data_IF_869906161236
#
_entry.id   IF_869906161236
#
_cell.length_a   1.000
_cell.length_b   1.000
_cell.length_c   1.000
_cell.angle_alpha   90.00
_cell.angle_beta   90.00
_cell.angle_gamma   90.00
#
_symmetry.space_group_name_H-M   'P 1'
#
loop_
_entity.id
_entity.type
_entity.pdbx_description
1 polymer ?
#
# COMPACT_ATOMS: atom_id res chain seq x y z
N UNK A 1 -74.37 0.61 -5.12
CA UNK A 1 -73.75 0.19 -6.31
C UNK A 1 -72.43 -0.25 -6.20
N UNK A 2 -72.34 -1.49 -5.45
CA UNK A 2 -72.80 -2.99 -5.78
C UNK A 2 -71.73 -2.72 -7.40
N UNK A 3 -70.32 -3.99 -7.39
CA UNK A 3 -70.18 -4.95 -8.24
C UNK A 3 -69.16 -5.29 -7.81
N UNK A 4 -69.51 -6.47 -7.19
CA UNK A 4 -69.51 -7.77 -7.00
C UNK A 4 -68.40 -8.66 -6.83
N UNK A 5 -68.24 -9.35 -5.80
CA UNK A 5 -68.65 -10.81 -5.62
C UNK A 5 -67.92 -11.79 -6.31
N UNK A 6 -66.59 -12.34 -5.64
CA UNK A 6 -66.98 -13.74 -4.38
C UNK A 6 -66.48 -14.82 -5.98
N UNK A 7 -65.94 -15.98 -5.33
CA UNK A 7 -66.42 -16.68 -3.99
C UNK A 7 -65.45 -18.12 -4.52
N UNK A 8 -65.68 -18.66 -2.66
CA UNK A 8 -65.16 -19.99 -2.75
C UNK A 8 -64.03 -21.20 -2.94
N UNK A 9 -63.81 -21.06 -2.02
CA UNK A 9 -62.89 -22.34 -1.21
C UNK A 9 -64.24 -23.69 -1.74
N UNK A 10 -63.57 -24.90 -1.63
CA UNK A 10 -63.69 -26.16 -1.46
C UNK A 10 -62.74 -26.80 -0.91
N UNK A 11 -63.18 -27.34 -0.03
CA UNK A 11 -62.40 -28.36 1.35
C UNK A 11 -62.58 -30.23 0.96
N UNK A 12 -61.33 -31.08 0.89
CA UNK A 12 -61.88 -32.53 0.83
C UNK A 12 -60.19 -33.17 0.96
N UNK A 13 -60.13 -33.74 1.64
CA UNK A 13 -59.19 -34.52 1.79
C UNK A 13 -58.89 -36.16 0.96
N UNK A 14 -57.73 -36.95 1.25
CA UNK A 14 -56.55 -37.09 1.03
C UNK A 14 -56.14 -38.07 0.06
N UNK A 15 -55.08 -37.92 -0.69
CA UNK A 15 -54.03 -38.97 -1.54
C UNK A 15 -52.74 -39.26 -1.33
N UNK A 16 -52.43 -40.15 -0.87
CA UNK A 16 -51.10 -41.14 -1.17
C UNK A 16 -49.91 -40.06 -1.78
N UNK A 17 -48.58 -40.42 -0.89
CA UNK A 17 -47.31 -40.40 -1.03
C UNK A 17 -46.65 -41.23 -2.72
N UNK A 18 -46.11 -41.09 -3.22
CA UNK A 18 -44.37 -41.10 -2.85
C UNK A 18 -43.90 -40.02 -3.57
N UNK A 19 -41.96 -39.67 -3.33
CA UNK A 19 -40.90 -39.32 -3.47
C UNK A 19 -41.47 -38.34 -3.76
N UNK A 20 -40.68 -37.29 -2.10
CA UNK A 20 -39.91 -36.52 -1.67
C UNK A 20 -38.71 -35.65 -2.88
N UNK A 21 -38.83 -34.94 -3.63
CA UNK A 21 -37.87 -34.22 -4.03
C UNK A 21 -37.78 -32.94 -3.52
N UNK A 22 -36.81 -32.37 -2.56
CA UNK A 22 -36.45 -31.06 -1.82
C UNK A 22 -36.27 -30.14 -2.50
N UNK A 23 -37.87 -29.34 -2.80
CA UNK A 23 -37.21 -27.59 -3.49
C UNK A 23 -37.03 -26.95 -2.04
N UNK A 24 -36.05 -26.28 -2.52
CA UNK A 24 -35.69 -25.53 -1.48
C UNK A 24 -36.51 -23.85 -1.57
N UNK A 25 -37.42 -23.89 -1.15
CA UNK A 25 -37.90 -22.18 -1.09
C UNK A 25 -37.33 -21.48 -0.43
N UNK A 26 -37.01 -20.08 -0.73
CA UNK A 26 -36.21 -19.12 0.00
C UNK A 26 -37.38 -18.61 1.10
N UNK A 27 -37.34 -18.11 2.03
CA UNK A 27 -37.96 -18.09 3.35
C UNK A 27 -36.99 -16.15 3.95
N UNK A 28 -37.86 -15.60 3.47
CA UNK A 28 -37.55 -13.80 4.01
C UNK A 28 -37.19 -13.50 5.35
N UNK A 29 -36.46 -12.92 5.60
CA UNK A 29 -35.80 -11.98 6.47
C UNK A 29 -36.79 -12.17 7.99
N UNK A 30 -37.76 -11.84 7.89
CA UNK A 30 -38.76 -11.72 8.69
C UNK A 30 -39.10 -12.41 9.61
N UNK A 31 -39.26 -13.87 9.29
CA UNK A 31 -39.37 -15.21 10.53
C UNK A 31 -38.25 -15.79 10.93
N UNK A 32 -37.25 -15.09 11.28
CA UNK A 32 -35.94 -15.28 12.07
C UNK A 32 -36.49 -14.84 13.47
N UNK A 33 -37.25 -13.66 13.48
CA UNK A 33 -37.27 -13.11 14.59
C UNK A 33 -38.25 -13.39 15.54
N UNK A 34 -39.18 -14.63 15.32
CA UNK A 34 -39.87 -15.17 16.59
C UNK A 34 -39.50 -17.19 16.49
N UNK A 35 -38.48 -17.30 16.46
CA UNK A 35 -38.14 -18.54 17.17
C UNK A 35 -37.28 -18.37 18.05
N UNK A 36 -37.92 -18.60 19.15
CA UNK A 36 -37.11 -19.52 20.90
C UNK A 36 -36.20 -19.96 20.86
N UNK A 37 -35.09 -20.11 21.61
CA UNK A 37 -33.77 -20.48 21.46
C UNK A 37 -33.70 -21.45 21.54
N UNK A 38 -34.17 -22.57 21.76
CA UNK A 38 -34.47 -23.81 21.57
C UNK A 38 -34.34 -24.31 19.79
N UNK A 39 -35.15 -23.90 19.27
CA UNK A 39 -35.28 -24.21 17.96
C UNK A 39 -34.15 -23.40 16.83
N UNK A 40 -33.25 -23.08 17.04
CA UNK A 40 -31.90 -22.70 16.71
C UNK A 40 -30.99 -23.72 16.93
N UNK A 41 -30.81 -24.34 18.41
CA UNK A 41 -30.23 -25.31 18.15
C UNK A 41 -30.33 -26.43 17.78
N UNK A 42 -31.61 -26.85 17.34
CA UNK A 42 -32.17 -27.81 16.50
C UNK A 42 -31.73 -27.70 15.05
N UNK A 43 -31.51 -26.46 14.51
CA UNK A 43 -31.44 -26.25 13.10
C UNK A 43 -29.84 -26.10 13.09
N UNK A 44 -28.74 -26.24 13.96
CA UNK A 44 -27.87 -26.17 14.38
C UNK A 44 -27.11 -27.78 13.94
N UNK A 45 -27.84 -28.53 15.14
CA UNK A 45 -27.61 -29.71 15.12
C UNK A 45 -27.90 -30.71 13.50
N UNK A 46 -28.71 -30.40 13.04
CA UNK A 46 -29.52 -30.87 11.47
C UNK A 46 -28.43 -30.86 10.70
N UNK A 47 -27.51 -29.30 10.19
CA UNK A 47 -26.76 -29.22 9.96
C UNK A 47 -25.44 -30.28 10.16
N UNK A 48 -25.51 -30.97 11.28
CA UNK A 48 -24.00 -31.63 11.51
C UNK A 48 -24.59 -33.02 10.90
N UNK A 49 -25.78 -33.56 10.38
CA UNK A 49 -25.81 -34.96 9.52
C UNK A 49 -26.30 -34.48 8.30
N UNK A 50 -25.68 -33.77 7.18
CA UNK A 50 -25.62 -33.94 6.41
C UNK A 50 -24.23 -33.69 5.68
N UNK A 51 -22.93 -33.79 6.58
CA UNK A 51 -21.65 -33.81 5.96
C UNK A 51 -21.59 -35.66 6.04
N UNK A 52 -22.44 -36.62 6.44
CA UNK A 52 -21.77 -38.07 6.70
C UNK A 52 -21.92 -38.61 5.70
N UNK A 53 -22.87 -38.04 4.51
CA UNK A 53 -23.59 -38.53 3.07
C UNK A 53 -22.85 -38.40 1.95
N UNK A 54 -22.08 -37.53 1.70
CA UNK A 54 -21.16 -37.59 0.44
C UNK A 54 -19.74 -38.34 0.52
N UNK A 55 -19.72 -39.33 0.88
CA UNK A 55 -18.64 -40.54 0.73
C UNK A 55 -19.87 -41.54 -0.12
N UNK A 56 -19.54 -41.85 -1.34
CA UNK A 56 -19.45 -42.82 -2.55
C UNK A 56 -19.78 -42.56 -3.84
N UNK A 57 -19.35 -42.19 -4.25
CA UNK A 57 -19.04 -41.91 -6.39
C UNK A 57 -17.68 -42.10 -6.60
N UNK A 58 -17.64 -43.56 -6.74
CA UNK A 58 -16.21 -43.94 -6.82
C UNK A 58 -16.43 -43.64 -8.50
N UNK A 59 -15.87 -43.09 -9.14
CA UNK A 59 -14.91 -43.14 -10.56
C UNK A 59 -13.87 -43.45 -10.43
N UNK A 60 -13.58 -44.37 -11.28
CA UNK A 60 -11.72 -44.83 -11.31
C UNK A 60 -11.53 -44.06 -11.72
N UNK A 61 -10.10 -43.44 -11.68
CA UNK A 61 -9.36 -42.45 -12.43
C UNK A 61 -7.91 -41.76 -11.97
N UNK A 62 -6.78 -42.80 -11.78
CA UNK A 62 -5.36 -42.69 -11.03
C UNK A 62 -5.30 -41.64 -10.24
N UNK A 63 -4.78 -42.17 -8.91
CA UNK A 63 -3.91 -41.91 -7.88
C UNK A 63 -2.76 -41.77 -8.28
N UNK A 64 -2.62 -40.00 -8.66
CA UNK A 64 -1.40 -39.17 -8.99
C UNK A 64 -1.86 -37.78 -8.92
N UNK A 65 -1.38 -37.29 -7.69
CA UNK A 65 -1.35 -35.81 -7.91
C UNK A 65 -2.72 -35.35 -7.06
N UNK A 66 -2.45 -34.43 -6.01
CA UNK A 66 -2.57 -33.76 -5.14
C UNK A 66 -1.96 -33.54 -3.49
N UNK A 67 -0.91 -34.14 -3.75
CA UNK A 67 -0.07 -32.98 -2.33
C UNK A 67 0.60 -32.01 -2.56
N UNK A 68 -0.01 -31.10 -2.70
CA UNK A 68 0.04 -29.76 -2.50
C UNK A 68 -0.45 -28.78 -1.87
N UNK A 69 -0.91 -28.66 -0.71
CA UNK A 69 -0.97 -27.29 0.14
C UNK A 69 0.23 -26.84 -0.11
N UNK A 70 -0.13 -25.54 -0.72
CA UNK A 70 0.91 -24.56 -1.11
C UNK A 70 0.86 -23.76 0.08
N UNK A 71 1.68 -24.19 1.11
CA UNK A 71 1.85 -23.45 2.66
C UNK A 71 2.60 -22.30 1.43
N UNK A 72 1.36 -21.67 2.18
CA UNK A 72 1.45 -19.83 1.66
C UNK A 72 3.22 -19.53 2.58
N UNK A 73 4.21 -19.88 1.89
CA UNK A 73 5.61 -19.09 2.36
C UNK A 73 5.14 -17.81 3.14
N UNK A 74 5.57 -17.89 4.46
CA UNK A 74 5.74 -16.73 5.62
C UNK A 74 6.25 -16.01 4.83
N UNK A 75 5.43 -14.56 4.91
CA UNK A 75 6.53 -13.20 4.36
C UNK A 75 7.43 -13.08 5.23
N UNK A 76 8.56 -12.53 5.08
CA UNK A 76 9.52 -12.72 5.81
C UNK A 76 10.34 -11.19 5.82
N UNK A 77 9.18 -10.50 6.00
CA UNK A 77 9.84 -8.94 6.28
C UNK A 77 9.02 -8.03 7.43
N UNK A 78 9.36 -7.34 8.15
CA UNK A 78 9.08 -7.15 9.10
C UNK A 78 9.13 -5.44 8.74
N UNK A 79 7.56 -4.67 8.50
CA UNK A 79 7.62 -3.36 7.73
C UNK A 79 7.08 -2.43 9.18
N UNK A 80 7.31 -1.53 9.32
CA UNK A 80 6.67 -0.42 10.33
C UNK A 80 6.16 1.03 9.32
N UNK A 81 5.41 1.10 9.72
CA UNK A 81 4.78 2.57 9.27
C UNK A 81 4.88 3.89 10.03
N UNK A 82 4.99 4.88 9.99
CA UNK A 82 5.87 6.17 11.18
C UNK A 82 4.92 6.96 10.80
N UNK A 83 3.23 7.26 11.32
CA UNK A 83 2.24 8.15 10.87
C UNK A 83 1.25 7.05 10.02
N UNK A 84 1.05 5.80 10.85
CA UNK A 84 0.29 4.82 10.57
C UNK A 84 -1.39 5.47 10.65
N UNK A 85 -1.76 6.24 11.55
CA UNK A 85 -3.06 6.78 11.73
C UNK A 85 -3.32 7.85 10.71
N UNK A 86 -2.35 8.59 10.06
CA UNK A 86 -2.48 9.70 8.82
C UNK A 86 -3.20 9.35 7.95
N UNK A 87 -3.46 9.98 7.00
CA UNK A 87 -4.35 10.08 5.57
C UNK A 87 -3.67 9.58 4.84
N UNK A 88 -2.24 9.64 4.49
CA UNK A 88 -1.30 8.19 3.70
C UNK A 88 -1.28 7.23 4.67
N UNK A 89 -1.02 7.03 5.91
CA UNK A 89 -0.86 5.87 6.69
C UNK A 89 -1.43 4.90 6.61
N UNK A 90 -3.36 5.18 6.76
CA UNK A 90 -4.16 3.95 6.89
C UNK A 90 -4.48 3.38 5.39
N UNK A 91 -4.02 4.22 4.35
CA UNK A 91 -4.25 3.45 2.96
C UNK A 91 -3.27 2.85 2.79
N UNK A 92 -1.93 3.48 3.10
CA UNK A 92 -0.60 2.29 2.60
C UNK A 92 -0.67 1.27 3.48
N UNK A 93 -1.07 1.26 4.66
CA UNK A 93 -1.24 0.01 5.93
C UNK A 93 -2.21 -0.55 4.92
N UNK A 94 -3.18 -0.68 4.93
CA UNK A 94 -4.18 -1.76 3.87
C UNK A 94 -3.21 -2.48 2.77
N UNK A 95 -2.08 -1.35 2.00
CA UNK A 95 -1.88 -2.25 0.94
C UNK A 95 -0.82 -2.98 1.70
N UNK A 96 0.21 -2.67 2.47
CA UNK A 96 1.11 -3.36 2.90
C UNK A 96 0.54 -4.58 3.40
N UNK A 97 -0.25 -4.88 3.88
CA UNK A 97 -0.91 -5.71 4.98
C UNK A 97 -1.56 -6.99 3.99
N UNK A 98 -1.77 -5.95 2.40
CA UNK A 98 -2.37 -7.13 1.11
C UNK A 98 -1.10 -7.87 0.54
N UNK A 99 -0.18 -7.11 0.87
CA UNK A 99 1.50 -7.01 0.16
C UNK A 99 1.78 -9.11 0.59
N UNK A 100 2.28 -9.79 0.00
CA UNK A 100 2.28 -11.15 0.13
C UNK A 100 4.06 -11.65 0.92
N UNK A 101 5.06 -10.31 0.50
CA UNK A 101 6.02 -10.39 1.42
C UNK A 101 6.40 -10.03 2.67
N UNK A 102 4.91 -9.32 3.33
CA UNK A 102 4.94 -8.53 4.76
C UNK A 102 4.23 -9.67 5.51
N UNK A 103 5.11 -9.92 6.59
CA UNK A 103 4.72 -10.81 7.82
C UNK A 103 4.31 -9.92 9.18
N UNK A 104 5.24 -9.25 9.37
CA UNK A 104 4.89 -8.11 10.78
C UNK A 104 4.13 -6.88 9.88
N UNK A 105 3.72 -6.21 10.33
CA UNK A 105 3.32 -4.85 9.64
C UNK A 105 2.93 -3.84 11.28
N UNK A 106 3.86 -3.44 11.51
CA UNK A 106 4.05 -2.44 12.53
C UNK A 106 3.68 -0.89 12.39
N UNK A 107 2.60 -0.53 13.10
CA UNK A 107 2.00 0.92 12.69
C UNK A 107 1.92 1.56 13.76
N UNK A 108 2.92 3.09 13.98
CA UNK A 108 2.88 3.94 14.78
C UNK A 108 2.59 5.01 14.35
N UNK A 109 1.87 5.97 15.61
CA UNK A 109 2.39 7.50 15.28
C UNK A 109 1.72 7.95 17.28
N UNK A 110 1.29 8.92 17.10
CA UNK A 110 1.26 9.80 18.46
C UNK A 110 0.08 9.54 18.75
N UNK A 111 -0.66 9.19 17.96
CA UNK A 111 -2.38 8.04 19.02
C UNK A 111 -3.05 7.63 17.11
N UNK A 112 -3.77 6.61 17.67
CA UNK A 112 -5.09 6.54 17.08
C UNK A 112 -4.65 4.81 16.47
N UNK A 113 -3.69 4.76 16.01
CA UNK A 113 -3.13 3.60 15.42
C UNK A 113 -3.25 2.13 15.95
N UNK A 114 -3.95 1.71 17.19
CA UNK A 114 -4.38 0.48 17.66
C UNK A 114 -5.61 -0.20 17.24
N UNK A 115 -6.23 1.32 17.30
CA UNK A 115 -7.45 1.05 16.39
C UNK A 115 -7.35 0.55 14.71
N UNK A 116 -6.58 1.89 14.34
CA UNK A 116 -6.37 1.10 12.84
C UNK A 116 -5.66 -0.13 12.50
N UNK A 117 -5.02 -0.79 13.61
CA UNK A 117 -4.10 -1.63 13.65
C UNK A 117 -5.33 -3.10 14.13
N UNK A 118 -6.52 -2.84 14.60
CA UNK A 118 -7.85 -3.76 14.76
C UNK A 118 -8.15 -3.90 13.75
N UNK A 119 -8.82 -2.92 12.95
CA UNK A 119 -9.15 -2.79 11.64
C UNK A 119 -8.69 -3.67 10.93
N UNK A 120 -7.28 -3.43 10.54
CA UNK A 120 -6.55 -4.19 9.60
C UNK A 120 -6.21 -5.40 9.74
N UNK A 121 -6.00 -6.09 11.27
CA UNK A 121 -5.90 -7.02 11.63
C UNK A 121 -7.15 -8.55 11.20
N UNK A 122 -8.16 -7.81 11.04
CA UNK A 122 -9.77 -8.16 10.04
C UNK A 122 -9.58 -8.61 8.78
N UNK A 123 -8.70 -8.27 8.01
CA UNK A 123 -8.28 -8.64 6.74
C UNK A 123 -7.48 -9.85 6.64
N UNK A 124 -8.12 -10.63 5.73
CA UNK A 124 -7.86 -12.03 5.84
C UNK A 124 -6.36 -12.42 5.00
N UNK A 125 -5.37 -11.92 5.83
CA UNK A 125 -4.22 -12.16 4.74
C UNK A 125 -3.20 -12.21 5.79
N UNK A 126 -1.98 -12.79 5.40
CA UNK A 126 -0.70 -13.43 6.51
C UNK A 126 -0.54 -13.01 7.48
N UNK A 127 -0.11 -11.42 6.68
CA UNK A 127 0.81 -10.64 7.55
C UNK A 127 0.13 -10.38 9.29
N UNK A 128 0.79 -10.18 10.11
CA UNK A 128 -0.09 -9.66 11.64
C UNK A 128 -0.15 -8.07 11.46
N UNK A 129 -0.42 -7.80 12.38
CA UNK A 129 -0.76 -6.58 12.26
C UNK A 129 -0.96 -5.75 13.82
N UNK A 130 -0.17 -4.69 14.24
CA UNK A 130 0.37 -4.26 15.71
C UNK A 130 0.04 -3.01 15.74
N UNK A 131 -0.37 -2.14 16.37
CA UNK A 131 -0.53 -0.90 16.66
C UNK A 131 0.01 -0.31 17.98
N UNK A 132 0.83 0.78 17.65
CA UNK A 132 1.58 1.65 18.79
C UNK A 132 1.88 3.28 18.36
N UNK A 133 1.04 3.35 20.09
CA UNK A 133 0.57 4.60 19.84
C UNK A 133 1.45 5.56 21.19
N UNK A 134 2.09 6.72 21.12
CA UNK A 134 2.66 7.78 21.87
C UNK A 134 4.22 7.15 21.72
N UNK A 135 5.48 8.17 22.01
CA UNK A 135 6.75 8.28 21.82
C UNK A 135 7.48 7.14 22.80
N UNK A 136 6.88 6.78 23.68
CA UNK A 136 7.24 5.47 24.49
C UNK A 136 7.31 3.88 23.94
N UNK A 137 6.28 4.14 22.89
CA UNK A 137 6.25 2.94 22.41
C UNK A 137 7.18 3.05 20.51
N UNK A 138 7.70 3.50 20.28
CA UNK A 138 8.83 3.87 19.09
C UNK A 138 9.80 3.10 19.39
N UNK A 139 10.43 2.57 20.53
CA UNK A 139 11.32 1.45 20.34
C UNK A 139 10.94 0.17 20.05
N UNK A 140 10.02 -0.15 20.30
CA UNK A 140 9.15 -1.25 20.27
C UNK A 140 8.58 -1.63 18.56
N UNK A 141 7.86 -0.60 18.29
CA UNK A 141 7.40 -0.65 16.71
C UNK A 141 9.56 -0.56 15.85
N UNK A 142 10.21 0.02 16.04
CA UNK A 142 11.37 -0.04 15.44
C UNK A 142 12.32 -1.12 15.11
N UNK A 143 12.25 -2.33 16.66
CA UNK A 143 13.38 -2.94 16.70
C UNK A 143 12.77 -4.08 15.94
N UNK A 144 13.86 -4.98 15.11
CA UNK A 144 13.90 -5.57 14.26
C UNK A 144 13.51 -5.57 12.93
N UNK A 145 12.62 -4.43 12.99
CA UNK A 145 12.59 -3.48 11.20
C UNK A 145 13.40 -4.28 9.82
N UNK A 146 13.33 -4.29 9.12
CA UNK A 146 13.83 -4.53 7.85
C UNK A 146 13.24 -3.13 6.81
N UNK A 147 12.41 -2.84 7.36
CA UNK A 147 11.80 -1.31 6.43
C UNK A 147 10.85 -0.56 7.03
N UNK A 148 10.90 0.64 6.81
CA UNK A 148 10.57 1.33 7.60
C UNK A 148 9.67 2.86 6.64
N UNK A 149 8.69 3.22 6.77
CA UNK A 149 8.02 3.82 5.60
C UNK A 149 7.74 5.23 6.90
N UNK A 150 7.98 6.72 6.06
CA UNK A 150 7.93 7.52 7.08
C UNK A 150 6.64 8.27 6.06
N UNK A 151 5.64 8.25 6.36
CA UNK A 151 4.46 9.55 5.43
C UNK A 151 4.13 10.28 6.82
N UNK A 152 4.64 10.11 8.23
CA UNK A 152 4.47 10.90 9.09
C UNK A 152 4.29 12.46 8.96
N UNK A 153 3.97 13.73 9.21
CA UNK A 153 4.02 14.49 8.74
C UNK A 153 2.67 15.46 8.95
N UNK A 154 2.51 16.92 9.25
CA UNK A 154 1.13 17.72 9.00
C UNK A 154 1.03 17.75 7.52
N UNK A 155 -0.52 18.15 6.93
CA UNK A 155 -0.39 18.52 5.08
C UNK A 155 -0.46 19.51 5.57
N UNK A 156 -0.20 20.63 4.38
CA UNK A 156 -0.33 22.06 3.99
C UNK A 156 -1.80 21.88 4.34
N UNK A 157 -2.25 23.22 5.36
CA UNK A 157 -3.18 23.71 5.93
C UNK A 157 -3.27 25.29 5.19
N UNK A 158 -4.59 25.79 4.85
CA UNK A 158 -4.87 27.16 4.70
C UNK A 158 -3.90 27.99 5.68
N UNK A 159 -3.60 28.97 4.91
CA UNK A 159 -2.81 30.21 5.84
C UNK A 159 -1.44 29.89 6.39
N UNK A 160 -0.96 28.49 5.84
CA UNK A 160 0.47 27.66 6.37
C UNK A 160 1.49 28.50 5.50
N UNK A 161 1.96 28.69 5.81
CA UNK A 161 3.96 29.24 4.74
C UNK A 161 4.60 27.86 4.59
N UNK A 162 5.51 28.22 3.76
CA UNK A 162 6.23 27.00 2.90
C UNK A 162 7.66 26.50 4.05
N UNK A 163 7.63 27.79 4.75
CA UNK A 163 8.75 27.55 6.07
C UNK A 163 8.35 26.46 7.40
N UNK A 164 6.96 27.20 8.15
CA UNK A 164 5.87 26.30 8.63
C UNK A 164 5.91 25.04 8.60
N UNK A 165 4.84 24.83 7.53
CA UNK A 165 5.32 23.69 7.16
C UNK A 165 6.71 22.89 7.14
N UNK A 166 7.81 23.33 6.73
CA UNK A 166 9.01 22.53 6.77
C UNK A 166 9.45 22.41 7.45
N UNK A 167 9.78 23.52 8.93
CA UNK A 167 10.01 23.69 10.52
C UNK A 167 8.99 22.32 11.44
N UNK A 168 7.81 22.25 10.98
CA UNK A 168 7.32 21.29 11.39
C UNK A 168 7.49 19.87 10.93
N UNK A 169 7.84 19.56 10.09
CA UNK A 169 8.32 18.21 9.31
C UNK A 169 9.56 17.81 9.44
N UNK A 170 10.13 19.08 9.23
CA UNK A 170 11.73 18.94 9.56
C UNK A 170 11.77 18.20 11.01
N UNK A 171 10.92 18.94 12.39
CA UNK A 171 10.98 18.45 13.78
C UNK A 171 10.76 17.13 13.64
N UNK A 172 9.53 16.38 13.28
CA UNK A 172 8.69 15.28 13.08
C UNK A 172 9.84 13.94 12.82
N UNK A 173 10.23 14.51 11.59
CA UNK A 173 11.91 13.67 10.61
C UNK A 173 12.80 13.53 11.44
N UNK A 174 13.41 14.20 12.29
CA UNK A 174 14.47 14.46 13.02
C UNK A 174 13.76 13.49 14.28
N UNK A 175 12.97 13.54 14.89
CA UNK A 175 12.73 12.97 16.00
C UNK A 175 12.99 11.62 15.48
N UNK A 176 12.13 11.07 14.62
CA UNK A 176 11.78 9.49 14.19
C UNK A 176 13.10 9.04 13.74
N UNK A 177 13.67 9.62 13.22
CA UNK A 177 15.23 9.22 12.55
C UNK A 177 16.19 9.04 14.11
N UNK A 178 16.17 10.09 15.04
CA UNK A 178 16.84 9.74 16.41
C UNK A 178 16.09 8.34 16.58
N UNK A 179 14.91 8.00 16.94
CA UNK A 179 14.86 6.41 17.01
C UNK A 179 15.52 5.53 16.37
N UNK A 180 15.17 5.70 14.94
CA UNK A 180 15.53 5.05 13.72
C UNK A 180 17.37 4.51 14.17
N UNK A 181 18.04 5.44 14.21
CA UNK A 181 19.14 5.60 14.35
C UNK A 181 19.59 4.66 15.71
N UNK A 182 19.16 4.61 16.92
CA UNK A 182 19.02 4.06 17.94
C UNK A 182 18.23 2.69 17.63
N UNK A 183 17.68 2.37 17.33
CA UNK A 183 16.93 0.97 17.73
C UNK A 183 16.60 0.37 16.00
N UNK A 184 16.79 0.77 14.86
CA UNK A 184 17.01 -0.12 13.95
C UNK A 184 17.82 0.62 12.56
N UNK A 185 19.14 0.76 12.77
CA UNK A 185 20.11 1.26 12.34
C UNK A 185 20.06 0.58 10.71
N UNK A 186 19.71 -0.49 11.01
CA UNK A 186 19.95 -1.17 9.62
C UNK A 186 18.59 -1.41 8.82
N UNK A 187 17.61 -1.21 9.00
CA UNK A 187 16.38 -1.22 8.24
C UNK A 187 16.75 -0.44 6.77
N UNK A 188 16.18 -0.46 5.86
CA UNK A 188 15.77 0.57 4.59
C UNK A 188 14.65 1.87 5.43
N UNK A 189 14.87 2.53 4.88
CA UNK A 189 14.03 4.37 5.28
C UNK A 189 13.18 4.74 4.36
N UNK A 190 11.89 4.49 3.67
CA UNK A 190 11.23 5.60 3.19
C UNK A 190 10.87 6.28 3.38
N UNK A 191 11.60 8.10 2.89
CA UNK A 191 10.82 9.01 2.81
C UNK A 191 9.60 9.39 2.49
N UNK A 192 8.56 9.70 3.30
CA UNK A 192 7.21 10.33 2.28
C UNK A 192 6.91 11.77 3.04
N UNK A 193 7.08 11.66 4.12
CA UNK A 193 7.57 13.44 4.78
C UNK A 193 7.83 14.59 3.93
N UNK A 194 6.98 15.57 3.32
CA UNK A 194 7.12 16.26 2.79
C UNK A 194 7.76 17.55 3.54
N UNK A 195 8.47 18.59 3.14
CA UNK A 195 9.12 18.56 2.03
C UNK A 195 10.87 17.30 1.01
N UNK A 196 10.77 16.48 1.04
CA UNK A 196 11.32 15.18 0.52
C UNK A 196 12.47 15.75 0.10
N UNK A 197 12.81 16.71 -0.69
CA UNK A 197 14.22 17.90 -1.29
C UNK A 197 14.62 17.86 0.33
N UNK A 198 14.24 18.38 1.58
CA UNK A 198 14.91 18.86 2.69
C UNK A 198 15.03 18.11 3.70
N UNK A 199 13.54 16.74 3.91
CA UNK A 199 13.34 15.70 4.99
C UNK A 199 14.54 14.57 4.73
N UNK A 200 14.54 14.48 3.45
CA UNK A 200 16.10 13.39 3.21
C UNK A 200 17.50 13.94 3.38
N UNK A 201 17.70 14.73 3.26
CA UNK A 201 19.24 15.81 3.88
C UNK A 201 19.14 15.45 5.23
N UNK A 202 17.95 15.90 5.96
CA UNK A 202 18.04 16.21 7.20
C UNK A 202 18.09 14.37 7.78
N UNK A 203 17.32 13.64 7.82
CA UNK A 203 17.96 12.30 7.99
C UNK A 203 19.02 11.98 7.59
N UNK A 204 19.91 12.03 6.51
CA UNK A 204 21.20 11.55 6.63
C UNK A 204 21.99 12.46 7.60
N UNK A 205 21.96 13.88 7.93
CA UNK A 205 22.52 14.37 8.55
C UNK A 205 22.29 13.74 10.57
N UNK A 206 21.30 13.27 10.49
CA UNK A 206 20.74 12.67 11.66
C UNK A 206 21.29 11.10 11.76
N UNK A 207 21.55 10.65 10.82
CA UNK A 207 22.23 9.39 10.98
C UNK A 207 23.73 9.13 11.08
N UNK A 208 24.24 10.30 10.01
CA UNK A 208 25.83 10.46 10.24
C UNK A 208 25.90 10.95 11.71
N UNK A 209 25.23 12.05 12.34
CA UNK A 209 25.62 12.62 13.68
C UNK A 209 25.79 11.13 14.76
N UNK A 210 25.00 10.10 14.37
CA UNK A 210 24.95 8.63 14.96
C UNK A 210 25.73 7.76 15.05
N UNK A 211 26.61 7.92 13.53
CA UNK A 211 27.68 7.11 13.23
C UNK A 211 27.28 5.93 12.64
N UNK A 212 25.77 6.25 11.97
CA UNK A 212 25.08 4.91 11.45
C UNK A 212 24.61 5.03 10.12
N UNK A 213 24.83 6.11 9.64
CA UNK A 213 24.70 6.43 7.88
C UNK A 213 25.27 5.35 7.59
N UNK A 214 24.19 4.72 6.75
CA UNK A 214 24.36 4.21 4.93
C UNK A 214 23.26 4.27 4.11
N UNK A 215 24.18 5.11 3.06
CA UNK A 215 23.55 6.02 1.68
C UNK A 215 22.56 4.99 0.81
N UNK A 216 22.94 3.67 1.40
CA UNK A 216 21.71 2.66 0.45
C UNK A 216 20.83 2.14 1.40
N UNK A 217 20.72 3.02 2.19
CA UNK A 217 19.36 2.35 3.18
C UNK A 217 18.61 3.54 3.44
N UNK A 218 18.83 4.59 2.95
CA UNK A 218 18.04 6.01 3.03
C UNK A 218 17.32 6.46 1.51
N UNK A 219 16.20 6.76 1.23
CA UNK A 219 15.52 7.33 0.14
C UNK A 219 14.34 7.58 0.58
N UNK A 220 14.52 8.68 0.09
CA UNK A 220 13.27 10.02 -0.40
C UNK A 220 11.84 9.32 -1.84
N UNK A 221 10.74 9.25 -1.20
CA UNK A 221 10.25 8.32 -2.19
C UNK A 221 9.49 9.10 -2.80
N UNK A 222 10.07 9.35 -4.43
CA UNK A 222 9.55 9.56 -5.41
C UNK A 222 8.82 9.08 -6.86
N UNK A 223 8.35 7.82 -6.23
CA UNK A 223 7.53 7.09 -6.75
C UNK A 223 6.71 7.70 -7.43
N UNK A 224 5.37 8.68 -6.99
CA UNK A 224 4.40 9.20 -7.13
C UNK A 224 4.86 10.20 -8.68
N UNK A 225 5.99 10.60 -8.57
CA UNK A 225 6.19 11.93 -9.51
C UNK A 225 6.01 10.70 -11.35
N UNK A 226 6.82 9.85 -10.78
CA UNK A 226 6.96 8.46 -11.84
C UNK A 226 4.93 7.88 -12.28
N UNK A 227 3.90 7.54 -11.33
CA UNK A 227 3.57 7.41 -11.57
C UNK A 227 2.75 8.69 -12.37
N UNK A 228 2.42 9.12 -11.85
CA UNK A 228 1.97 10.29 -12.69
C UNK A 228 2.59 10.49 -14.33
N UNK A 229 3.39 10.83 -14.30
CA UNK A 229 4.73 10.80 -15.58
C UNK A 229 4.09 9.75 -16.66
N UNK A 230 3.78 8.64 -16.30
CA UNK A 230 3.65 7.21 -16.96
C UNK A 230 1.79 7.41 -17.35
N UNK A 231 0.77 8.02 -16.82
CA UNK A 231 -0.85 8.12 -16.60
C UNK A 231 -0.60 8.89 -17.42
N UNK A 232 -0.37 10.67 -17.66
CA UNK A 232 -0.47 11.96 -17.55
C UNK A 232 0.12 11.34 -19.64
N UNK A 233 1.45 11.27 -19.64
CA UNK A 233 1.91 10.45 -20.85
C UNK A 233 0.89 9.44 -21.25
N UNK A 234 0.76 8.35 -20.75
CA UNK A 234 -0.22 7.50 -21.71
C UNK A 234 -1.73 7.95 -21.97
N UNK A 235 -2.22 8.71 -21.07
CA UNK A 235 -3.88 9.56 -21.33
C UNK A 235 -3.60 10.91 -22.71
N UNK A 236 -2.32 11.06 -22.87
CA UNK A 236 -1.95 12.05 -23.94
C UNK A 236 -2.11 11.47 -25.28
N UNK A 237 -0.61 10.40 -25.34
CA UNK A 237 -0.55 9.79 -26.42
C UNK A 237 -1.22 8.01 -26.64
N UNK A 238 -2.57 7.97 -25.57
CA UNK A 238 -3.36 7.10 -26.45
C UNK A 238 -2.82 5.85 -26.11
N UNK A 239 -1.69 5.62 -25.21
CA UNK A 239 -1.04 4.45 -24.85
C UNK A 239 -1.53 3.75 -23.54
N UNK A 240 -1.66 2.34 -23.66
CA UNK A 240 -1.93 1.80 -22.40
C UNK A 240 -0.99 2.04 -21.06
N UNK A 241 -1.16 2.59 -19.70
CA UNK A 241 -0.27 3.04 -18.79
C UNK A 241 0.51 1.98 -18.59
N UNK A 242 0.22 0.91 -18.33
CA UNK A 242 1.11 -0.77 -18.21
C UNK A 242 2.35 -0.92 -19.06
N UNK A 243 2.25 -0.25 -20.22
CA UNK A 243 3.31 -0.37 -21.11
C UNK A 243 4.37 0.86 -21.18
N UNK A 244 3.93 1.88 -20.56
CA UNK A 244 4.71 3.05 -20.48
C UNK A 244 5.92 2.90 -18.94
N UNK A 245 6.96 3.60 -19.85
CA UNK A 245 8.47 4.08 -18.60
C UNK A 245 8.32 4.96 -19.37
N UNK A 246 8.56 5.56 -18.45
CA UNK A 246 8.84 7.19 -18.26
C UNK A 246 9.65 7.24 -17.07
N UNK A 247 11.00 7.20 -17.08
CA UNK A 247 11.96 8.08 -15.82
C UNK A 247 11.75 8.93 -15.55
N UNK A 248 11.39 9.79 -14.17
CA UNK A 248 11.32 10.98 -13.29
C UNK A 248 12.71 10.93 -12.67
N UNK A 249 13.68 12.00 -12.71
CA UNK A 249 14.66 12.58 -12.22
C UNK A 249 14.94 14.20 -11.15
N UNK A 250 16.03 14.24 -10.58
CA UNK A 250 15.95 15.63 -9.88
C UNK A 250 14.89 15.19 -8.60
N UNK A 251 14.26 16.18 -8.38
CA UNK A 251 13.72 15.68 -7.09
C UNK A 251 12.08 16.04 -6.69
N UNK A 252 11.48 15.94 -5.42
CA UNK A 252 9.88 16.60 -5.50
C UNK A 252 9.44 16.95 -5.38
N UNK A 253 9.88 18.70 -5.73
CA UNK A 253 8.95 19.83 -6.04
C UNK A 253 9.31 20.79 -6.98
N UNK A 254 8.02 20.78 -7.96
CA UNK A 254 7.69 21.76 -9.01
C UNK A 254 8.77 21.21 -9.76
N UNK A 255 9.42 22.79 -10.14
CA UNK A 255 10.15 22.58 -11.02
C UNK A 255 11.79 21.62 -11.18
N UNK A 256 12.08 21.08 -10.20
CA UNK A 256 12.82 20.08 -9.71
C UNK A 256 12.76 18.49 -9.96
N UNK A 257 11.36 18.54 -10.39
CA UNK A 257 10.75 16.95 -11.04
C UNK A 257 10.99 17.40 -12.36
N UNK A 258 11.70 15.77 -13.07
CA UNK A 258 12.18 16.20 -14.46
C UNK A 258 11.78 14.96 -15.22
N UNK A 259 10.65 14.72 -15.64
CA UNK A 259 10.55 14.11 -16.60
C UNK A 259 10.96 14.10 -17.84
N UNK A 260 11.81 12.50 -17.59
CA UNK A 260 12.54 12.57 -19.49
C UNK A 260 12.00 12.09 -20.13
N UNK A 261 11.28 13.17 -20.75
CA UNK A 261 10.47 12.49 -21.88
C UNK A 261 11.15 11.80 -23.40
N UNK A 262 12.35 12.22 -22.94
CA UNK A 262 13.12 12.02 -24.54
C UNK A 262 13.58 10.32 -24.12
N UNK A 263 13.30 9.67 -23.40
CA UNK A 263 14.09 8.30 -22.34
C UNK A 263 12.39 7.59 -22.45
N UNK A 264 11.13 7.99 -22.79
CA UNK A 264 9.77 7.34 -22.31
C UNK A 264 9.70 6.26 -23.61
N UNK A 265 9.44 4.71 -23.57
CA UNK A 265 8.77 3.73 -23.85
C UNK A 265 7.56 3.36 -23.91
N UNK A 266 6.38 2.97 -25.14
CA UNK A 266 6.82 3.52 -26.29
C UNK A 266 7.43 4.65 -26.45
N UNK A 267 8.40 4.97 -27.52
CA UNK A 267 8.39 6.35 -28.49
C UNK A 267 7.12 6.55 -28.91
N UNK A 268 6.42 7.67 -28.86
CA UNK A 268 5.59 8.20 -29.53
C UNK A 268 6.25 9.85 -30.09
N UNK A 269 5.67 10.12 -31.11
CA UNK A 269 5.74 11.54 -31.81
C UNK A 269 5.13 12.28 -30.69
N UNK A 270 5.96 13.75 -30.21
CA UNK A 270 5.59 14.50 -29.36
C UNK A 270 5.74 15.85 -29.68
N UNK A 271 5.22 17.16 -29.82
CA UNK A 271 5.45 18.54 -30.47
C UNK A 271 6.06 18.95 -29.39
N UNK A 272 6.74 20.23 -29.50
CA UNK A 272 7.46 21.01 -28.21
C UNK A 272 6.02 20.99 -27.35
N UNK A 273 4.89 21.56 -27.95
CA UNK A 273 3.65 21.62 -26.80
C UNK A 273 3.44 20.91 -26.05
N UNK A 274 3.12 19.76 -26.49
CA UNK A 274 3.43 18.35 -25.74
C UNK A 274 4.07 18.22 -24.57
N UNK A 275 5.47 18.58 -24.97
CA UNK A 275 6.73 18.62 -24.48
C UNK A 275 6.00 19.11 -22.92
N UNK A 276 6.20 20.45 -23.42
CA UNK A 276 5.85 21.63 -22.11
C UNK A 276 4.81 21.27 -21.40
N UNK A 277 3.99 20.48 -22.35
CA UNK A 277 2.48 20.85 -21.33
C UNK A 277 2.50 19.71 -20.23
N UNK A 278 2.93 18.51 -20.77
CA UNK A 278 2.86 17.11 -19.81
C UNK A 278 4.37 17.72 -18.36
N UNK A 279 5.41 18.06 -19.25
CA UNK A 279 6.74 18.59 -18.17
C UNK A 279 5.37 19.50 -17.34
N UNK A 280 5.12 20.52 -17.20
CA UNK A 280 4.41 21.36 -16.02
C UNK A 280 3.08 20.51 -15.53
N UNK A 281 2.71 19.65 -16.09
CA UNK A 281 1.33 19.14 -15.40
C UNK A 281 2.01 18.29 -14.79
N UNK A 282 3.21 17.49 -14.88
CA UNK A 282 4.21 16.40 -13.94
C UNK A 282 4.49 17.12 -12.58
N UNK A 283 4.64 18.39 -13.19
CA UNK A 283 5.46 19.02 -12.19
C UNK A 283 4.52 19.75 -11.09
N UNK A 284 2.98 19.99 -11.33
CA UNK A 284 2.18 20.53 -10.98
C UNK A 284 1.46 19.69 -10.54
N UNK A 285 1.32 18.62 -10.72
CA UNK A 285 0.21 17.21 -10.20
C UNK A 285 -0.02 17.06 -9.10
N UNK A 286 1.19 17.73 -8.00
CA UNK A 286 0.59 17.68 -6.15
C UNK A 286 -0.25 19.04 -5.87
N UNK A 287 -0.34 20.51 -6.86
CA UNK A 287 -0.66 21.41 -6.44
C UNK A 287 -2.50 20.73 -7.39
N UNK A 288 -2.72 20.33 -8.68
CA UNK A 288 -3.99 19.85 -9.24
C UNK A 288 -4.53 19.12 -7.79
N UNK A 289 -4.16 18.39 -7.42
CA UNK A 289 -4.75 17.39 -5.87
C UNK A 289 -5.19 18.44 -5.24
N UNK A 290 -4.48 19.18 -4.91
CA UNK A 290 -4.86 20.22 -3.35
C UNK A 290 -5.37 21.35 -3.84
N UNK A 291 -5.87 21.68 -5.00
CA UNK A 291 -7.09 22.64 -5.48
C UNK A 291 -7.92 21.90 -5.92
N UNK A 292 -8.14 20.69 -6.06
CA UNK A 292 -9.43 19.87 -6.52
C UNK A 292 -10.11 19.52 -5.04
N UNK A 293 -9.08 19.24 -4.13
CA UNK A 293 -9.72 19.22 -3.08
C UNK A 293 -10.36 20.48 -2.11
N UNK A 294 -9.86 21.54 -2.70
CA UNK A 294 -10.68 22.64 -2.09
C UNK A 294 -9.78 23.05 -1.38
N UNK A 295 -8.27 22.65 -1.24
CA UNK A 295 -7.22 22.84 0.24
C UNK A 295 -7.02 21.99 1.30
N UNK A 296 -8.39 21.38 1.39
CA UNK A 296 -8.37 19.89 2.57
C UNK A 296 -7.41 18.86 1.98
N UNK A 297 -6.60 19.05 2.16
CA UNK A 297 -5.21 18.17 2.11
C UNK A 297 -4.40 18.12 0.73
N UNK A 298 -3.23 17.17 1.00
CA UNK A 298 -2.82 16.55 -0.48
C UNK A 298 -3.69 15.04 -0.99
N UNK A 299 -2.74 14.81 -1.83
CA UNK A 299 -2.85 13.01 -2.64
C UNK A 299 -2.51 12.21 -1.61
N UNK A 300 -3.37 11.42 -1.19
CA UNK A 300 -3.33 10.82 0.11
C UNK A 300 -3.29 9.06 -0.27
N UNK A 301 -4.72 8.49 -1.41
CA UNK A 301 -4.95 7.57 -1.96
C UNK A 301 -3.73 7.15 -2.87
N UNK A 302 -3.02 8.09 -3.97
CA UNK A 302 -2.35 7.32 -4.86
C UNK A 302 -1.05 7.86 -4.02
N UNK A 303 -0.76 8.55 -3.07
CA UNK A 303 0.47 8.71 -2.64
C UNK A 303 0.99 7.55 -1.77
N UNK A 304 -0.47 6.91 -1.07
CA UNK A 304 0.05 5.52 -0.21
C UNK A 304 -0.02 4.32 -1.42
N UNK A 305 -0.32 4.14 -2.38
CA UNK A 305 0.01 4.01 -3.76
C UNK A 305 1.08 3.54 -4.00
N UNK A 306 1.46 4.85 -4.40
CA UNK A 306 3.22 4.38 -4.62
C UNK A 306 4.18 4.84 -3.42
N UNK A 307 3.53 4.83 -2.59
CA UNK A 307 4.65 4.69 -1.08
C UNK A 307 4.47 2.91 -0.99
N UNK A 308 3.69 2.27 -1.75
CA UNK A 308 3.19 0.87 -1.13
C UNK A 308 4.78 0.22 -2.25
N UNK A 309 4.26 0.83 -3.57
CA UNK A 309 4.76 0.54 -4.73
C UNK A 309 6.30 -0.04 -4.48
N UNK A 310 7.51 1.33 -4.09
CA UNK A 310 8.08 1.34 -3.49
C UNK A 310 8.68 0.72 -2.37
N UNK A 311 7.98 0.34 -1.26
CA UNK A 311 8.15 -0.96 -0.05
C UNK A 311 8.29 -1.92 -0.41
N UNK A 312 7.41 -2.59 -1.62
CA UNK A 312 7.64 -4.27 -2.28
C UNK A 312 8.87 -3.76 -3.10
N UNK A 313 9.07 -2.66 -3.98
CA UNK A 313 10.28 -2.75 -4.74
C UNK A 313 11.86 -3.25 -3.91
N UNK A 314 11.48 -1.95 -2.30
CA UNK A 314 12.36 -2.29 -1.57
C UNK A 314 12.44 -3.82 -1.13
N UNK A 315 11.72 -4.69 -0.75
CA UNK A 315 11.01 -5.71 0.07
C UNK A 315 12.32 -6.74 -1.23
N UNK A 316 10.87 -6.75 -2.19
CA UNK A 316 11.98 -7.48 -3.02
C UNK A 316 13.19 -7.66 -3.67
N UNK A 317 13.68 -6.62 -3.05
CA UNK A 317 15.36 -6.00 -3.40
C UNK A 317 16.10 -6.95 -2.08
N UNK A 318 15.85 -6.78 -1.16
CA UNK A 318 15.88 -7.60 0.50
C UNK A 318 16.19 -9.16 0.41
N UNK A 319 14.79 -9.78 -0.84
CA UNK A 319 14.87 -10.86 -0.87
C UNK A 319 15.82 -11.29 -2.27
N UNK A 320 16.49 -10.51 -2.38
CA UNK A 320 17.82 -10.78 -3.50
C UNK A 320 17.17 -10.98 -5.02
N UNK A 321 16.04 -10.44 -5.17
CA UNK A 321 15.45 -10.02 -6.96
C UNK A 321 16.61 -9.66 -7.62
N UNK A 322 16.60 -10.03 -8.68
CA UNK A 322 17.24 -8.98 -9.66
C UNK A 322 16.60 -8.28 -10.75
N UNK A 323 17.42 -6.93 -10.73
CA UNK A 323 16.68 -6.01 -11.53
C UNK A 323 15.87 -5.75 -11.48
N UNK A 324 15.50 -4.87 -9.82
CA UNK A 324 14.45 -4.56 -9.30
C UNK A 324 14.92 -2.89 -9.25
N UNK A 325 14.29 -1.57 -10.25
CA UNK A 325 14.81 -0.34 -10.93
C UNK A 325 13.87 0.57 -10.74
N UNK A 326 13.86 1.41 -9.30
CA UNK A 326 13.34 2.50 -9.45
C UNK A 326 13.59 3.84 -9.25
N UNK A 327 12.88 4.97 -9.69
CA UNK A 327 13.43 6.46 -9.31
C UNK A 327 13.73 6.84 -7.85
N UNK A 328 14.19 7.14 -7.26
CA UNK A 328 14.63 7.62 -5.84
C UNK A 328 15.35 8.78 -5.28
N UNK A 329 15.23 9.73 -4.46
CA UNK A 329 15.48 10.39 -4.04
C UNK A 329 17.09 10.09 -3.01
N UNK A 330 18.52 10.32 -3.78
CA UNK A 330 19.08 9.42 -2.55
C UNK A 330 20.04 10.63 -2.80
N UNK A 331 21.02 10.06 -1.37
CA UNK A 331 22.35 10.07 -1.64
C UNK A 331 23.46 9.88 -3.14
N UNK A 332 23.77 10.68 -4.01
CA UNK A 332 23.71 10.73 -5.24
C UNK A 332 25.28 11.28 -5.49
N UNK A 333 25.99 11.13 -6.52
CA UNK A 333 27.16 11.66 -7.18
C UNK A 333 26.74 11.77 -8.64
N UNK A 334 25.64 11.92 -9.20
CA UNK A 334 24.94 11.74 -10.46
C UNK A 334 25.40 13.20 -10.69
N UNK A 335 25.04 13.98 -10.22
CA UNK A 335 25.19 15.97 -10.52
C UNK A 335 25.92 16.40 -9.38
N UNK A 336 27.32 16.44 -10.12
CA UNK A 336 28.12 17.15 -9.51
C UNK A 336 28.01 18.09 -8.61
N UNK A 337 28.70 18.34 -7.83
CA UNK A 337 28.04 19.49 -6.41
C UNK A 337 26.68 19.20 -5.99
N UNK A 338 26.04 18.42 -6.53
CA UNK A 338 24.67 17.85 -5.93
C UNK A 338 24.20 16.92 -5.18
N UNK A 339 24.12 16.94 -3.68
CA UNK A 339 24.72 15.90 -2.88
C UNK A 339 23.48 14.48 -2.70
N UNK A 340 22.31 15.01 -3.31
CA UNK A 340 21.27 14.54 -3.13
C UNK A 340 20.79 14.44 -4.53
N UNK A 341 20.41 13.76 -5.30
CA UNK A 341 19.22 13.61 -6.62
C UNK A 341 18.48 12.46 -6.85
N UNK A 342 17.36 12.58 -7.12
CA UNK A 342 16.68 11.38 -7.59
C UNK A 342 17.10 10.64 -9.25
N UNK A 343 17.11 9.35 -9.15
CA UNK A 343 17.70 9.02 -10.43
C UNK A 343 17.24 7.82 -10.50
N UNK A 344 17.31 6.61 -11.45
CA UNK A 344 16.87 5.07 -11.41
C UNK A 344 18.22 4.60 -10.24
N UNK A 345 17.82 3.88 -9.47
CA UNK A 345 18.62 3.17 -8.24
C UNK A 345 18.22 1.62 -8.67
N UNK A 346 19.41 0.47 -8.66
CA UNK A 346 19.02 -0.42 -8.45
C UNK A 346 19.45 -0.94 -7.57
N UNK A 347 18.50 -2.20 -6.55
CA UNK A 347 18.61 -3.02 -5.51
C UNK A 347 19.66 -3.83 -5.95
N UNK A 348 20.59 -3.83 -5.17
CA UNK A 348 22.07 -4.92 -5.11
C UNK A 348 22.50 -5.30 -3.94
N UNK A 349 21.67 -5.56 -2.97
CA UNK A 349 22.11 -6.19 -1.69
C UNK A 349 23.38 -7.44 -2.01
N UNK A 350 24.55 -7.10 -2.58
CA UNK A 350 25.37 -8.11 -2.85
C UNK A 350 26.51 -8.69 -1.02
N UNK A 351 25.89 -9.23 -0.59
CA UNK A 351 26.80 -9.91 0.60
C UNK A 351 28.50 -9.93 -0.37
N UNK A 352 29.52 -9.74 1.03
CA UNK A 352 29.74 -8.37 1.11
C UNK A 352 31.03 -7.80 0.46
N UNK A 353 30.87 -7.63 -1.06
CA UNK A 353 31.73 -6.76 -1.76
C UNK A 353 30.68 -6.59 -3.42
N UNK A 354 31.99 -5.13 -3.45
CA UNK A 354 30.94 -3.71 -3.96
C UNK A 354 30.31 -3.84 -5.79
N UNK A 355 29.57 -3.13 -6.10
CA UNK A 355 29.40 -2.37 -7.08
C UNK A 355 27.97 -1.71 -7.57
N UNK A 356 28.08 -0.22 -7.13
CA UNK A 356 27.16 0.64 -7.87
C UNK A 356 27.28 0.30 -9.46
N UNK A 357 26.44 0.24 -9.96
CA UNK A 357 25.87 0.77 -11.32
C UNK A 357 24.61 1.52 -10.84
N UNK A 358 25.06 2.88 -10.98
CA UNK A 358 24.43 4.32 -11.78
C UNK A 358 23.73 3.57 -12.80
N UNK A 359 22.96 3.53 -13.22
CA UNK A 359 22.13 3.27 -15.13
C UNK A 359 22.21 4.79 -15.40
N UNK A 360 23.38 4.73 -16.37
CA UNK A 360 23.39 5.79 -16.66
C UNK A 360 22.37 6.36 -17.50
N UNK A 361 22.00 7.86 -17.40
CA UNK A 361 21.15 8.36 -18.32
C UNK A 361 20.95 7.92 -19.65
#
# INVERSE_FOLDING_TARGET
MLSHCNTTIPSHQPASLPNKGCIVGMWGAESFCRMGTARVAAFIRCGCHLESRMRACSVGGDAAGLQGQQLWARGKRTVAVLGGAGGIGQPLSLLLKLNPLVSDLRLYDVAGTPGVACDLSHVNTQATVEGYAGDAELEKTLKGCDLIIIPAGVPRKPGMTRDDLFNINAGIVKSLMIGIAKHAPKALVNIISNPVNSTVPIAAEVLKKAGVFDPRRLFGVTTLDVMRARTFYAARMKTPVKDVDLPVIGGHAGITILPLLSQVKPKKNMTEKDIDALTKRIQDGGTEVVQAKAGKGSATLSMAFAGALFAEACIKGLEGEKNVVECAYVKSDVVKGIPFFSSKVSYIFKQPFLFFTTLFL
#
